data_IF_553044839502
#
_entry.id   IF_553044839502
#
_cell.length_a   1.000
_cell.length_b   1.000
_cell.length_c   1.000
_cell.angle_alpha   90.00
_cell.angle_beta   90.00
_cell.angle_gamma   90.00
#
_symmetry.space_group_name_H-M   'P 1'
#
loop_
_entity.id
_entity.type
_entity.pdbx_description
1 polymer ?
#
# COMPACT_ATOMS: atom_id res chain seq x y z
N UNK A 1 27.45 20.90 -9.33
CA UNK A 1 26.24 21.22 -8.29
C UNK A 1 25.49 19.83 -8.15
N UNK A 2 26.10 19.33 -6.99
CA UNK A 2 25.82 17.65 -6.46
C UNK A 2 24.52 17.71 -6.41
N UNK A 3 23.48 16.62 -7.15
CA UNK A 3 22.34 16.14 -6.42
C UNK A 3 22.73 15.02 -5.96
N UNK A 4 23.06 15.11 -4.92
CA UNK A 4 22.98 14.06 -4.27
C UNK A 4 21.53 13.22 -3.60
N UNK A 5 20.95 12.87 -4.72
CA UNK A 5 19.34 12.26 -4.16
C UNK A 5 19.87 10.86 -4.03
N UNK A 6 19.63 10.78 -2.55
CA UNK A 6 18.93 9.26 -2.04
C UNK A 6 18.79 8.15 -2.58
N UNK A 7 19.46 7.62 -3.18
CA UNK A 7 19.00 6.00 -3.74
C UNK A 7 18.78 5.58 -4.97
N UNK A 8 19.03 5.18 -5.95
CA UNK A 8 19.15 3.55 -6.63
C UNK A 8 20.53 3.90 -7.17
N UNK A 9 21.04 2.37 -7.08
CA UNK A 9 22.72 2.17 -6.96
C UNK A 9 23.62 1.78 -8.14
N UNK A 10 22.25 2.05 -9.28
CA UNK A 10 23.05 1.20 -10.74
C UNK A 10 22.06 0.48 -11.65
N UNK A 11 20.80 -0.29 -10.73
CA UNK A 11 20.08 -1.59 -10.93
C UNK A 11 19.13 -1.22 -12.25
N UNK A 12 19.20 -1.89 -13.46
CA UNK A 12 19.26 -1.28 -14.74
C UNK A 12 19.79 -0.41 -15.39
N UNK A 13 21.39 -0.46 -14.66
CA UNK A 13 21.42 0.39 -15.69
C UNK A 13 21.28 2.19 -15.88
N UNK A 14 20.10 2.23 -14.75
CA UNK A 14 20.12 3.75 -14.23
C UNK A 14 21.06 4.22 -13.00
N UNK A 15 20.92 5.76 -13.61
CA UNK A 15 21.99 7.10 -12.35
C UNK A 15 21.22 6.36 -11.41
N UNK A 16 21.62 7.07 -10.41
CA UNK A 16 21.29 7.25 -9.11
C UNK A 16 20.27 8.19 -9.17
N UNK A 17 18.85 7.36 -9.18
CA UNK A 17 17.89 8.32 -8.37
C UNK A 17 16.64 7.83 -8.31
N UNK A 18 15.85 8.63 -6.95
CA UNK A 18 14.28 7.79 -7.02
C UNK A 18 13.87 8.16 -8.23
N UNK A 19 13.62 8.42 -9.07
CA UNK A 19 12.51 8.67 -10.03
C UNK A 19 12.02 7.30 -11.30
N UNK A 20 11.79 6.72 -10.74
CA UNK A 20 11.95 5.17 -11.68
C UNK A 20 10.58 4.67 -10.59
N UNK A 21 10.02 3.92 -11.31
CA UNK A 21 8.91 3.24 -10.89
C UNK A 21 9.01 1.58 -10.59
N UNK A 22 10.06 1.21 -10.77
CA UNK A 22 10.81 0.23 -10.55
C UNK A 22 10.26 -0.65 -9.22
N UNK A 23 10.15 -1.76 -8.94
CA UNK A 23 9.88 -2.02 -7.12
C UNK A 23 11.04 -2.16 -5.66
N UNK A 24 12.07 -2.35 -6.50
CA UNK A 24 13.27 -1.57 -5.45
C UNK A 24 13.21 -0.28 -5.14
N UNK A 25 12.11 1.04 -5.84
CA UNK A 25 12.13 1.93 -5.47
C UNK A 25 10.86 2.43 -5.16
N UNK A 26 9.80 1.95 -5.54
CA UNK A 26 8.22 2.09 -4.54
C UNK A 26 8.07 1.32 -3.84
N UNK A 27 8.50 0.11 -3.69
CA UNK A 27 8.47 -1.27 -2.38
C UNK A 27 9.26 -0.77 -1.38
N UNK A 28 8.65 0.20 -0.37
CA UNK A 28 9.71 0.16 0.77
C UNK A 28 8.74 -0.84 2.04
N UNK A 29 9.98 -1.52 2.66
CA UNK A 29 9.78 -2.90 3.49
C UNK A 29 9.32 -2.11 4.80
N UNK A 30 8.39 -2.93 5.47
CA UNK A 30 7.37 -1.92 6.67
C UNK A 30 7.52 -3.32 7.56
N UNK A 31 7.40 -2.56 8.53
CA UNK A 31 7.12 -3.80 9.72
C UNK A 31 6.59 -3.15 10.75
N UNK A 32 5.73 -3.82 11.70
CA UNK A 32 4.91 -3.23 12.51
C UNK A 32 4.64 -4.09 13.66
N UNK A 33 4.99 -3.95 15.28
CA UNK A 33 5.15 -4.47 16.34
C UNK A 33 4.04 -3.71 16.89
N UNK A 34 3.13 -4.64 17.83
CA UNK A 34 2.37 -3.99 19.13
C UNK A 34 1.53 -4.93 20.10
N UNK A 35 0.76 -4.49 21.05
CA UNK A 35 0.17 -5.13 21.73
C UNK A 35 -1.05 -5.59 20.86
N UNK A 36 -1.55 -6.57 20.83
CA UNK A 36 -2.80 -7.77 19.92
C UNK A 36 -2.36 -7.44 18.08
N UNK A 37 -1.01 -7.66 17.72
CA UNK A 37 -1.04 -7.26 16.34
C UNK A 37 -0.57 -8.63 16.09
N UNK A 38 -1.02 -9.32 15.35
CA UNK A 38 -1.07 -10.92 15.02
C UNK A 38 0.35 -10.47 14.31
N UNK A 39 0.85 -11.92 14.55
CA UNK A 39 2.31 -12.06 14.08
C UNK A 39 1.92 -12.97 12.68
N UNK A 40 2.67 -12.04 11.82
CA UNK A 40 1.74 -12.77 9.93
C UNK A 40 2.69 -11.98 9.01
N UNK A 41 2.81 -12.17 7.88
CA UNK A 41 3.35 -11.47 6.17
C UNK A 41 1.84 -11.12 5.95
N UNK A 42 1.73 -10.25 6.16
CA UNK A 42 0.64 -9.51 4.53
C UNK A 42 1.30 -9.19 3.29
N UNK A 43 0.31 -10.05 2.29
CA UNK A 43 0.45 -9.91 0.79
C UNK A 43 -0.23 -8.80 0.13
N UNK A 44 -1.31 -8.05 1.01
CA UNK A 44 -2.47 -7.01 0.46
C UNK A 44 -1.28 -5.46 0.29
N UNK A 45 -1.68 -4.81 -0.66
CA UNK A 45 -0.79 -2.85 -1.17
C UNK A 45 -1.10 -2.19 -0.14
N UNK A 46 0.00 -2.03 0.70
CA UNK A 46 -0.49 -0.55 1.82
C UNK A 46 0.53 0.75 0.86
N UNK A 47 -0.33 1.69 1.40
CA UNK A 47 0.84 3.25 1.10
C UNK A 47 1.30 4.03 2.13
N UNK A 48 2.05 4.80 1.98
CA UNK A 48 2.16 5.62 3.12
C UNK A 48 1.50 6.54 3.64
N UNK A 49 0.21 6.80 2.21
CA UNK A 49 -0.79 7.72 3.22
C UNK A 49 -1.87 7.05 3.89
N UNK A 50 -1.60 5.67 4.24
CA UNK A 50 -2.36 4.97 5.09
C UNK A 50 -1.84 4.95 6.42
N UNK A 51 -0.91 5.54 6.27
CA UNK A 51 0.13 5.63 8.20
C UNK A 51 -0.54 6.45 8.88
N UNK A 52 -1.40 7.92 8.59
CA UNK A 52 -2.19 8.56 8.71
C UNK A 52 -3.52 7.86 9.22
N UNK A 53 -4.06 7.77 8.89
CA UNK A 53 -5.03 7.17 9.73
C UNK A 53 -5.13 5.86 10.30
N UNK A 54 -4.03 4.91 9.98
CA UNK A 54 -3.74 3.63 10.99
C UNK A 54 -3.24 4.48 12.57
N UNK A 55 -2.94 5.62 12.37
CA UNK A 55 -1.94 5.95 13.54
C UNK A 55 -3.57 6.24 14.46
N UNK A 56 -4.10 7.34 14.16
CA UNK A 56 -5.62 7.66 14.46
C UNK A 56 -6.41 6.48 15.02
N UNK A 57 -6.55 5.38 14.29
CA UNK A 57 -7.48 4.38 14.78
C UNK A 57 -6.82 3.80 15.85
N UNK A 58 -5.66 3.37 15.54
CA UNK A 58 -4.19 2.89 17.00
C UNK A 58 -4.77 3.63 18.13
N UNK A 59 -4.80 5.06 18.22
CA UNK A 59 -5.62 6.15 19.18
C UNK A 59 -6.54 5.98 19.62
N UNK A 60 -7.74 4.68 18.74
CA UNK A 60 -9.36 5.21 18.95
C UNK A 60 -9.98 6.78 18.58
N UNK A 61 -9.06 7.34 17.48
CA UNK A 61 -9.56 8.42 16.68
C UNK A 61 -10.09 8.39 15.64
N UNK A 62 -11.09 8.68 15.36
CA UNK A 62 -11.55 9.00 13.80
C UNK A 62 -10.55 9.85 12.65
N UNK A 63 -10.36 9.57 11.42
CA UNK A 63 -10.07 10.01 10.10
C UNK A 63 -10.47 11.85 10.37
N UNK A 64 -11.64 11.75 10.87
CA UNK A 64 -12.38 13.39 11.36
C UNK A 64 -11.82 13.77 12.10
N UNK A 65 -10.99 13.62 13.27
CA UNK A 65 -10.63 14.26 14.11
C UNK A 65 -9.81 15.29 14.07
N UNK A 66 -9.13 15.15 13.14
CA UNK A 66 -7.90 16.25 12.61
C UNK A 66 -8.96 16.96 11.55
N UNK A 67 -8.53 18.84 11.77
CA UNK A 67 -9.18 19.39 10.82
C UNK A 67 -8.48 19.50 9.72
N UNK A 68 -9.19 19.20 8.60
CA UNK A 68 -8.42 19.43 7.51
C UNK A 68 -9.50 18.27 6.21
N UNK A 69 -8.79 18.44 5.16
CA UNK A 69 -9.64 18.09 4.18
C UNK A 69 -9.95 16.21 4.27
N UNK A 70 -10.57 15.19 4.07
CA UNK A 70 -10.69 14.03 4.05
C UNK A 70 -9.10 13.26 3.43
N UNK A 71 -8.67 12.26 4.09
CA UNK A 71 -7.76 11.20 4.20
C UNK A 71 -8.10 10.47 3.12
N UNK A 72 -6.90 10.49 2.35
CA UNK A 72 -7.07 9.20 1.21
C UNK A 72 -6.82 7.96 1.63
N UNK A 73 -5.86 7.93 2.65
CA UNK A 73 -5.37 7.14 3.35
C UNK A 73 -6.53 5.81 3.87
N UNK A 74 -6.37 3.86 3.84
CA UNK A 74 -7.39 3.71 4.45
C UNK A 74 -6.39 2.88 5.63
N UNK A 75 -7.08 2.86 6.88
CA UNK A 75 -6.46 1.90 8.09
C UNK A 75 -6.52 1.06 7.78
N UNK A 76 -4.81 0.68 8.23
CA UNK A 76 -3.77 -1.12 8.05
C UNK A 76 -4.87 -2.08 9.42
N UNK A 77 -5.15 -0.69 10.00
CA UNK A 77 -5.53 -1.98 11.13
C UNK A 77 -6.60 -2.88 11.50
N UNK A 78 -7.13 -3.24 10.61
CA UNK A 78 -8.18 -4.46 10.02
C UNK A 78 -7.47 -5.23 9.91
N UNK A 79 -6.26 -5.48 9.18
CA UNK A 79 -5.49 -6.61 8.70
C UNK A 79 -4.34 -7.09 10.01
N UNK A 80 -4.14 -5.89 10.81
CA UNK A 80 -3.26 -6.14 11.51
C UNK A 80 -3.44 -7.12 12.88
N UNK A 81 -5.43 -6.41 13.33
CA UNK A 81 -5.36 -7.22 14.67
C UNK A 81 -6.78 -8.10 14.00
N UNK A 82 -7.21 -8.40 13.45
CA UNK A 82 -8.76 -9.05 12.90
C UNK A 82 -7.87 -10.12 11.88
N UNK A 83 -7.05 -9.78 11.01
CA UNK A 83 -6.73 -10.72 9.47
C UNK A 83 -8.22 -10.57 8.52
N UNK A 84 -9.26 -9.34 8.94
CA UNK A 84 -10.35 -9.06 8.04
C UNK A 84 -9.80 -8.69 6.74
N UNK A 85 -10.09 -9.50 5.60
CA UNK A 85 -9.87 -8.96 4.23
C UNK A 85 -10.82 -7.60 4.25
N UNK A 86 -10.24 -6.64 4.14
CA UNK A 86 -11.18 -5.09 4.08
C UNK A 86 -10.91 -5.04 2.27
N UNK A 87 -12.27 -5.35 1.83
CA UNK A 87 -12.53 -5.08 0.46
C UNK A 87 -12.16 -3.41 0.00
N UNK A 88 -11.19 -3.88 -0.59
CA UNK A 88 -10.41 -2.03 -1.05
C UNK A 88 -11.43 -1.37 -1.86
N UNK A 89 -11.87 -2.07 -2.69
CA UNK A 89 -12.25 -1.47 -4.06
C UNK A 89 -14.29 -1.14 -4.09
N UNK A 90 -14.29 0.01 -4.65
CA UNK A 90 -15.85 0.19 -4.71
C UNK A 90 -16.22 -0.69 -5.17
N UNK A 91 -17.78 -0.65 -5.01
CA UNK A 91 -18.61 -1.91 -5.98
C UNK A 91 -18.16 -1.67 -7.20
N UNK A 92 -18.45 -0.53 -7.45
CA UNK A 92 -18.35 -0.37 -8.90
C UNK A 92 -17.15 -0.76 -9.78
N UNK A 93 -16.18 -0.48 -9.34
CA UNK A 93 -14.33 -0.64 -9.47
C UNK A 93 -14.35 -2.35 -9.63
N UNK A 94 -14.97 -2.61 -8.72
CA UNK A 94 -14.73 -4.35 -8.67
C UNK A 94 -15.90 -4.62 -9.71
N UNK A 95 -16.77 -4.02 -10.07
CA UNK A 95 -17.87 -4.69 -11.20
C UNK A 95 -17.01 -4.10 -12.55
N UNK A 96 -16.37 -3.47 -12.69
CA UNK A 96 -15.61 -3.20 -13.46
C UNK A 96 -14.74 -4.10 -14.00
N UNK A 97 -14.15 -4.09 -13.07
CA UNK A 97 -13.08 -5.36 -13.24
C UNK A 97 -13.16 -6.50 -13.71
N UNK A 98 -14.43 -6.92 -13.16
CA UNK A 98 -14.58 -8.18 -13.21
C UNK A 98 -15.47 -8.59 -14.64
N UNK A 99 -15.50 -7.36 -15.32
CA UNK A 99 -16.30 -6.93 -16.43
C UNK A 99 -14.74 -6.86 -17.44
N UNK A 100 -13.96 -6.48 -17.12
CA UNK A 100 -12.30 -6.61 -17.88
C UNK A 100 -11.32 -8.28 -18.29
N UNK A 101 -11.48 -8.67 -16.57
CA UNK A 101 -11.07 -10.37 -16.10
C UNK A 101 -11.38 -11.06 -16.92
N UNK A 102 -13.59 -10.80 -17.07
CA UNK A 102 -13.86 -11.82 -18.10
C UNK A 102 -13.50 -11.64 -19.79
N UNK A 103 -13.48 -10.44 -19.98
CA UNK A 103 -13.67 -9.83 -21.83
C UNK A 103 -11.37 -10.45 -21.88
N UNK A 104 -11.09 -9.85 -21.21
CA UNK A 104 -9.70 -10.75 -21.36
C UNK A 104 -9.30 -12.26 -21.72
N UNK A 105 -10.13 -13.28 -20.68
CA UNK A 105 -9.71 -14.72 -20.64
C UNK A 105 -8.77 -14.44 -19.15
N UNK A 106 -8.83 -15.63 -19.17
CA UNK A 106 -7.58 -16.26 -17.65
C UNK A 106 -6.53 -15.41 -17.44
N UNK A 107 -6.32 -14.60 -16.48
CA UNK A 107 -5.11 -14.16 -16.48
C UNK A 107 -3.94 -14.86 -16.51
N UNK A 108 -2.98 -14.67 -17.29
CA UNK A 108 -1.46 -15.41 -17.74
C UNK A 108 -0.98 -15.58 -16.53
N UNK A 109 -0.53 -17.07 -16.06
CA UNK A 109 0.41 -17.22 -15.03
C UNK A 109 2.12 -16.09 -15.44
N UNK A 110 1.84 -15.41 -13.89
CA UNK A 110 3.27 -14.72 -13.86
C UNK A 110 4.20 -15.34 -13.97
N UNK A 111 4.89 -15.55 -15.30
CA UNK A 111 6.28 -15.64 -15.32
C UNK A 111 7.36 -15.49 -14.30
N UNK A 112 7.79 -16.16 -13.31
CA UNK A 112 8.48 -15.94 -12.12
C UNK A 112 9.90 -16.02 -12.56
#
# INVERSE_FOLDING_TARGET
>A
AGLLATDNMGQHNLPSCKLNVYDHAVRVPMLIRGPGILPRRLKEIGSNVDLAPTFLALAGLEPTALQGPPMDGKSLLPWLLSGAETDRLPAATRAQLAREVARLGTPMPHVR
#
